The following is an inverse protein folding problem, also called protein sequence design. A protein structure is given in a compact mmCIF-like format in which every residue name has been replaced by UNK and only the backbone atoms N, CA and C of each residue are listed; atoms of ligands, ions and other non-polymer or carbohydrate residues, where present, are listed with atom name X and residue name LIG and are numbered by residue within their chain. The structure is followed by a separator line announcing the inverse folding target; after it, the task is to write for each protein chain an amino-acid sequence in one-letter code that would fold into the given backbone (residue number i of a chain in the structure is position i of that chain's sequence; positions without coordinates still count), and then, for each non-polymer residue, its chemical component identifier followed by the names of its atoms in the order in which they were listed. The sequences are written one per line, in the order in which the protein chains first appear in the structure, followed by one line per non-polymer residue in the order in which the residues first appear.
data_IF_194903346450
#
_entry.id   IF_194903346450
#
_cell.length_a   1.000
_cell.length_b   1.000
_cell.length_c   1.000
_cell.angle_alpha   90.00
_cell.angle_beta   90.00
_cell.angle_gamma   90.00
#
_symmetry.space_group_name_H-M   'P 1'
#
loop_
_entity.id
_entity.type
_entity.pdbx_description
1 polymer ?
#
# COMPACT_ATOMS: atom_id res chain seq x y z
N UNK A 1 -15.51 -5.09 2.31
CA UNK A 1 -13.75 -5.31 2.18
C UNK A 1 -13.52 -5.48 3.71
N UNK A 2 -14.04 -4.36 4.96
CA UNK A 2 -13.15 -4.77 5.99
C UNK A 2 -14.21 -6.08 6.27
N UNK A 3 -15.21 -6.78 6.84
CA UNK A 3 -15.27 -8.15 6.94
C UNK A 3 -14.64 -8.83 6.79
N UNK A 4 -14.36 -9.04 4.95
CA UNK A 4 -13.68 -10.09 4.32
C UNK A 4 -12.10 -10.02 4.76
N UNK A 5 -11.08 -8.90 5.53
CA UNK A 5 -9.90 -8.65 6.06
C UNK A 5 -10.56 -9.12 7.65
N UNK A 6 -11.02 -9.04 8.00
CA UNK A 6 -11.65 -9.29 9.17
C UNK A 6 -12.06 -10.70 9.49
N UNK A 7 -12.23 -11.40 8.23
CA UNK A 7 -12.61 -12.92 8.23
C UNK A 7 -11.30 -13.81 8.42
N UNK A 8 -10.04 -13.07 8.15
CA UNK A 8 -8.83 -13.89 8.67
C UNK A 8 -8.44 -14.15 9.79
N UNK A 9 -9.09 -13.37 10.66
CA UNK A 9 -8.79 -13.50 12.15
C UNK A 9 -10.01 -14.56 12.60
N UNK A 10 -10.91 -14.14 12.60
CA UNK A 10 -12.01 -14.86 12.78
C UNK A 10 -12.35 -16.39 12.11
N UNK A 11 -11.71 -16.71 11.15
CA UNK A 11 -12.02 -17.71 10.11
C UNK A 11 -13.54 -18.01 9.79
N UNK A 12 -14.52 -16.92 9.59
CA UNK A 12 -15.41 -17.03 9.04
C UNK A 12 -15.66 -17.05 7.81
N UNK A 13 -16.12 -18.21 7.06
CA UNK A 13 -16.14 -18.35 5.64
C UNK A 13 -16.69 -17.49 4.62
N UNK A 14 -17.96 -16.61 5.38
CA UNK A 14 -19.28 -16.30 4.80
C UNK A 14 -18.76 -15.42 4.29
N UNK A 15 -18.17 -14.38 4.31
CA UNK A 15 -17.74 -12.95 3.69
C UNK A 15 -16.75 -13.45 2.53
N UNK A 16 -16.58 -14.75 2.20
CA UNK A 16 -15.61 -15.03 1.17
C UNK A 16 -16.87 -15.49 -0.14
N UNK A 17 -17.31 -16.53 0.46
CA UNK A 17 -18.72 -16.49 -0.11
C UNK A 17 -19.58 -15.96 -0.56
N UNK A 18 -19.96 -14.81 0.31
CA UNK A 18 -21.29 -13.56 0.48
C UNK A 18 -20.35 -12.46 -0.66
N UNK A 19 -19.12 -12.13 -0.78
CA UNK A 19 -18.16 -10.89 -1.37
C UNK A 19 -17.70 -11.15 -2.65
N UNK A 20 -16.76 -12.30 -2.83
CA UNK A 20 -15.93 -12.46 -3.89
C UNK A 20 -17.07 -13.21 -5.17
N UNK A 21 -16.78 -12.38 -6.16
CA UNK A 21 -17.58 -13.72 -7.40
C UNK A 21 -16.70 -14.75 -7.66
N UNK A 22 -16.98 -15.86 -7.77
CA UNK A 22 -16.10 -17.04 -7.95
C UNK A 22 -15.96 -17.63 -9.29
N UNK A 23 -16.68 -16.68 -10.02
CA UNK A 23 -16.60 -16.89 -11.53
C UNK A 23 -15.29 -15.87 -12.29
N UNK A 24 -14.90 -14.93 -11.60
CA UNK A 24 -14.00 -13.78 -12.63
C UNK A 24 -12.89 -13.01 -11.31
N UNK A 25 -12.73 -13.54 -10.54
CA UNK A 25 -11.79 -13.29 -9.00
C UNK A 25 -10.79 -13.58 -9.49
N UNK A 26 -9.59 -12.34 -9.60
CA UNK A 26 -8.48 -12.40 -10.12
C UNK A 26 -7.75 -12.25 -8.88
N UNK A 27 -6.48 -12.87 -8.73
CA UNK A 27 -5.44 -12.74 -7.30
C UNK A 27 -4.35 -11.91 -7.18
N UNK A 28 -3.73 -11.22 -7.26
CA UNK A 28 -2.47 -10.22 -7.62
C UNK A 28 -1.30 -10.80 -6.12
N UNK A 29 -1.89 -11.27 -4.52
CA UNK A 29 -0.30 -11.78 -4.24
C UNK A 29 0.08 -12.89 -4.58
N UNK A 30 1.30 -12.95 -5.04
CA UNK A 30 1.69 -13.71 -4.90
C UNK A 30 2.21 -15.10 -4.75
N UNK A 31 1.75 -14.88 -2.94
CA UNK A 31 1.74 -16.16 -2.28
C UNK A 31 0.82 -17.09 -2.56
N UNK A 32 -0.42 -16.07 -3.23
CA UNK A 32 -1.87 -16.99 -3.19
C UNK A 32 -2.23 -17.79 -4.49
N UNK A 33 -2.81 -18.66 -4.18
CA UNK A 33 -3.28 -19.12 -5.77
C UNK A 33 -4.58 -18.47 -6.21
N UNK A 34 -4.72 -18.68 -7.57
CA UNK A 34 -5.94 -17.65 -8.08
C UNK A 34 -7.32 -18.20 -7.54
N UNK A 35 -7.97 -17.36 -7.71
CA UNK A 35 -9.58 -17.82 -7.33
C UNK A 35 -10.07 -17.55 -6.61
N UNK A 36 -11.39 -18.29 -5.94
CA UNK A 36 -12.03 -18.16 -4.68
C UNK A 36 -11.03 -19.33 -4.19
N UNK A 37 -11.13 -20.65 -4.62
CA UNK A 37 -10.35 -21.80 -4.26
C UNK A 37 -8.84 -21.50 -3.60
N UNK A 38 -8.42 -20.29 -4.18
CA UNK A 38 -6.83 -19.94 -3.77
C UNK A 38 -7.17 -19.29 -2.44
N UNK A 39 -7.31 -18.20 -2.30
CA UNK A 39 -8.40 -17.31 -1.35
C UNK A 39 -8.56 -18.59 0.24
N UNK A 40 -9.56 -19.20 -0.23
CA UNK A 40 -9.86 -20.32 0.90
C UNK A 40 -8.81 -20.84 1.16
N UNK A 41 -7.97 -21.81 0.43
CA UNK A 41 -6.43 -22.38 0.71
C UNK A 41 -5.91 -21.49 1.53
N UNK A 42 -5.95 -19.94 1.46
CA UNK A 42 -4.64 -19.30 2.47
C UNK A 42 -5.57 -19.51 3.93
N UNK A 43 -6.83 -19.26 4.01
CA UNK A 43 -7.42 -19.11 4.95
C UNK A 43 -7.79 -20.05 5.86
N UNK A 44 -7.72 -21.40 5.43
CA UNK A 44 -7.58 -22.91 5.61
C UNK A 44 -5.67 -23.12 6.29
N UNK A 45 -4.82 -22.78 5.76
CA UNK A 45 -3.62 -23.00 5.97
C UNK A 45 -3.31 -21.90 7.33
N UNK A 46 -3.86 -20.75 7.98
CA UNK A 46 -3.93 -20.51 9.04
C UNK A 46 -4.57 -21.03 10.28
N UNK A 47 -3.82 -21.39 11.18
CA UNK A 47 -4.40 -21.91 12.37
C UNK A 47 -5.75 -21.03 13.51
N UNK A 48 -6.76 -21.49 13.96
CA UNK A 48 -7.76 -20.77 13.98
C UNK A 48 -7.25 -20.08 15.26
N UNK A 49 -7.63 -18.67 15.37
CA UNK A 49 -7.38 -17.33 16.04
C UNK A 49 -5.79 -16.90 16.00
N UNK A 50 -4.97 -17.74 15.41
CA UNK A 50 -3.67 -17.25 15.00
C UNK A 50 -3.56 -15.63 14.29
N UNK A 51 -4.22 -15.26 13.65
CA UNK A 51 -4.38 -14.17 13.39
C UNK A 51 -4.78 -12.63 13.80
N UNK A 52 -4.34 -11.38 14.10
CA UNK A 52 -5.06 -10.39 13.95
C UNK A 52 -5.15 -9.82 13.15
N UNK A 53 -6.31 -8.39 12.57
CA UNK A 53 -6.42 -7.92 11.84
C UNK A 53 -6.91 -6.59 12.63
N UNK A 54 -6.46 -5.80 12.02
CA UNK A 54 -6.98 -4.36 12.66
C UNK A 54 -6.96 -3.11 11.68
N UNK A 55 -8.12 -2.95 10.56
CA UNK A 55 -7.93 -2.14 9.35
C UNK A 55 -8.16 -0.95 10.38
N UNK A 56 -7.12 0.14 9.40
CA UNK A 56 -7.21 1.56 9.91
C UNK A 56 -7.59 2.55 8.90
N UNK A 57 -7.39 2.39 7.89
CA UNK A 57 -8.41 3.01 7.21
C UNK A 57 -8.96 2.53 5.69
N UNK A 58 -9.90 2.57 5.42
CA UNK A 58 -10.99 2.58 4.22
C UNK A 58 -10.99 3.52 3.48
N UNK A 59 -10.78 3.86 2.08
CA UNK A 59 -10.87 4.13 1.20
C UNK A 59 -11.44 3.68 -0.42
N UNK A 60 -12.08 4.63 -0.91
CA UNK A 60 -12.95 4.24 -2.41
C UNK A 60 -12.44 5.40 -3.60
N UNK A 61 -12.40 4.93 -4.32
CA UNK A 61 -12.07 5.79 -6.05
C UNK A 61 -12.76 4.82 -6.91
N UNK A 62 -13.35 5.11 -7.35
CA UNK A 62 -14.57 4.64 -8.24
C UNK A 62 -15.10 2.77 -8.17
N UNK A 63 -14.88 2.30 -8.36
CA UNK A 63 -14.83 0.46 -8.25
C UNK A 63 -13.92 0.33 -7.66
N UNK A 64 -12.53 0.63 -7.33
CA UNK A 64 -11.77 0.10 -6.31
C UNK A 64 -12.20 0.77 -4.90
N UNK A 65 -11.96 -0.49 -3.87
CA UNK A 65 -11.95 0.46 -2.33
C UNK A 65 -10.59 -0.44 -1.77
N UNK A 66 -9.95 0.71 -0.68
CA UNK A 66 -8.58 0.41 -1.00
C UNK A 66 -8.19 0.46 0.81
N UNK A 67 -7.86 -0.50 1.55
CA UNK A 67 -7.57 -0.32 3.06
C UNK A 67 -5.61 -0.19 3.56
N UNK A 68 -5.57 0.55 4.38
CA UNK A 68 -4.32 -0.15 5.37
C UNK A 68 -5.06 -0.22 6.62
N UNK A 69 -4.19 -1.62 6.64
CA UNK A 69 -4.03 -2.59 7.43
C UNK A 69 -3.26 -3.35 8.49
N UNK A 70 -3.07 -3.44 9.26
CA UNK A 70 -2.29 -4.05 10.76
C UNK A 70 -2.72 -5.04 10.75
N UNK A 71 -1.50 -6.41 10.80
CA UNK A 71 -1.70 -7.77 10.32
C UNK A 71 -1.19 -8.46 11.34
N UNK A 72 -1.32 -9.82 12.10
CA UNK A 72 -0.58 -10.47 12.77
C UNK A 72 -1.04 -12.01 12.51
N UNK A 73 -0.30 -12.25 11.51
CA UNK A 73 -0.25 -13.78 11.16
C UNK A 73 0.95 -14.11 10.60
N UNK A 74 1.97 -15.11 11.06
CA UNK A 74 3.14 -15.83 11.01
C UNK A 74 4.10 -14.21 11.47
N UNK A 75 3.52 -12.91 11.81
CA UNK A 75 4.69 -12.22 12.68
C UNK A 75 3.42 -10.93 12.41
N UNK A 76 4.22 -9.46 13.10
CA UNK A 76 3.43 -8.51 12.63
C UNK A 76 3.49 -7.75 11.42
N UNK A 77 2.38 -7.57 10.68
CA UNK A 77 2.76 -6.55 9.21
C UNK A 77 2.11 -5.52 9.22
N UNK A 78 2.50 -4.37 8.32
CA UNK A 78 1.31 -3.60 7.85
C UNK A 78 0.89 -3.77 6.24
N UNK A 79 0.57 -3.42 5.93
CA UNK A 79 -0.07 -3.82 4.26
C UNK A 79 -0.98 -2.70 3.95
N UNK A 80 -1.38 -2.75 2.83
CA UNK A 80 -2.49 -2.03 1.68
C UNK A 80 -3.00 -3.74 0.94
N UNK A 81 -4.44 -3.26 1.03
CA UNK A 81 -5.28 -4.32 0.24
C UNK A 81 -6.04 -3.67 -0.18
N UNK A 82 -6.08 -3.57 -1.64
CA UNK A 82 -7.02 -3.02 -3.01
C UNK A 82 -7.78 -4.06 -3.59
N UNK A 83 -8.98 -3.73 -3.41
CA UNK A 83 -10.35 -4.73 -4.09
C UNK A 83 -10.74 -4.04 -5.09
N UNK A 84 -11.21 -4.75 -6.18
CA UNK A 84 -11.82 -4.23 -7.48
C UNK A 84 -13.53 -4.51 -7.56
N UNK A 85 -14.37 -3.87 -7.73
CA UNK A 85 -15.64 -4.51 -7.39
C UNK A 85 -16.86 -4.60 -8.58
N UNK A 86 -17.23 -5.16 -9.05
CA UNK A 86 -18.22 -5.63 -10.10
C UNK A 86 -19.22 -6.17 -9.31
N UNK A 87 -21.09 -5.46 -9.83
CA UNK A 87 -22.07 -5.65 -9.31
C UNK A 87 -22.17 -5.89 -8.12
N UNK A 88 -21.52 -5.18 -7.07
CA UNK A 88 -21.52 -5.37 -5.91
C UNK A 88 -20.62 -6.54 -5.15
N UNK A 89 -19.42 -7.01 -6.09
CA UNK A 89 -18.67 -8.39 -5.90
C UNK A 89 -17.65 -8.08 -6.20
N UNK A 90 -16.58 -8.60 -5.01
CA UNK A 90 -15.20 -8.66 -5.32
C UNK A 90 -14.72 -9.37 -6.69
N UNK A 91 -13.88 -8.59 -7.96
CA UNK A 91 -13.35 -9.41 -8.73
C UNK A 91 -12.23 -9.31 -9.02
N UNK A 92 -11.33 -8.77 -8.00
CA UNK A 92 -9.86 -8.53 -8.59
C UNK A 92 -9.20 -8.35 -6.79
N UNK A 93 -8.22 -8.86 -6.54
CA UNK A 93 -7.51 -8.17 -5.25
C UNK A 93 -5.81 -7.90 -5.49
N UNK A 94 -5.65 -7.11 -4.85
CA UNK A 94 -4.24 -6.94 -4.67
C UNK A 94 -3.71 -6.41 -3.52
N UNK A 95 -2.34 -6.92 -2.57
CA UNK A 95 -2.15 -6.62 -1.49
C UNK A 95 -0.82 -6.19 -1.70
N UNK A 96 -0.20 -5.19 -1.26
CA UNK A 96 1.13 -5.41 -0.41
C UNK A 96 1.54 -5.61 0.88
N UNK A 97 2.34 -6.02 1.34
CA UNK A 97 3.01 -6.19 2.78
C UNK A 97 4.07 -6.25 3.30
N UNK A 98 4.71 -5.44 4.29
CA UNK A 98 5.76 -5.45 5.24
C UNK A 98 5.87 -5.74 6.11
N UNK A 99 7.00 -6.51 6.66
CA UNK A 99 7.05 -6.63 8.26
C UNK A 99 6.82 -5.42 8.96
N UNK A 100 5.81 -5.46 10.06
CA UNK A 100 5.58 -3.87 10.81
C UNK A 100 7.12 -4.23 11.86
N UNK A 101 7.67 -2.66 11.74
CA UNK A 101 9.13 -2.43 12.94
C UNK A 101 8.46 -2.23 14.22
N UNK A 102 9.73 -3.03 15.32
CA UNK A 102 9.33 -3.08 16.65
C UNK A 102 9.46 -1.14 17.59
N UNK A 103 9.73 -0.63 15.87
CA UNK A 103 10.10 0.74 16.80
C UNK A 103 9.53 1.28 15.82
N UNK A 104 9.26 2.67 16.33
CA UNK A 104 8.59 3.51 15.05
C UNK A 104 9.87 4.41 14.66
N UNK A 105 9.03 5.14 13.15
CA UNK A 105 9.96 5.57 12.59
C UNK A 105 11.26 6.76 13.44
N UNK A 106 12.18 7.04 12.63
CA UNK A 106 13.26 8.23 13.62
C UNK A 106 12.28 9.25 14.37
N UNK A 107 11.37 9.73 13.77
CA UNK A 107 10.19 10.90 14.30
C UNK A 107 9.43 10.23 15.12
N UNK A 108 9.34 9.05 15.58
CA UNK A 108 8.22 8.54 16.49
C UNK A 108 7.24 7.80 16.01
N UNK A 109 7.02 8.14 14.50
CA UNK A 109 5.84 7.67 14.07
C UNK A 109 5.68 6.28 14.10
N UNK A 110 4.23 5.64 13.92
CA UNK A 110 4.27 4.15 13.67
C UNK A 110 4.11 4.33 12.05
N UNK A 111 3.89 2.62 11.60
CA UNK A 111 3.89 2.73 10.19
C UNK A 111 2.02 2.89 9.62
N UNK A 112 1.25 3.08 11.28
CA UNK A 112 -0.28 3.68 10.61
C UNK A 112 -1.06 4.81 11.42
N UNK A 113 -0.29 5.41 12.60
CA UNK A 113 -0.76 6.35 13.12
C UNK A 113 -0.99 7.66 11.57
N UNK A 114 -1.85 8.50 12.88
CA UNK A 114 -2.30 9.66 11.85
C UNK A 114 -3.45 9.64 11.40
N UNK A 115 -4.26 10.91 10.57
CA UNK A 115 -5.52 10.59 10.16
C UNK A 115 -6.24 9.47 9.66
N UNK A 116 -7.21 9.05 9.62
CA UNK A 116 -7.73 7.83 9.18
C UNK A 116 -8.66 8.36 8.20
N UNK A 117 -9.80 9.30 8.53
CA UNK A 117 -10.33 10.13 7.37
C UNK A 117 -10.38 10.63 6.80
N UNK A 118 -10.42 10.66 5.40
CA UNK A 118 -10.68 11.38 4.15
C UNK A 118 -11.00 13.03 4.80
N UNK A 119 -11.10 13.67 4.15
CA UNK A 119 -11.35 15.22 3.86
C UNK A 119 -11.37 15.83 2.65
N UNK A 120 -11.48 16.59 2.26
CA UNK A 120 -11.60 17.47 0.57
C UNK A 120 -12.16 16.63 -0.43
N UNK A 121 -13.02 16.35 -0.07
CA UNK A 121 -13.41 14.90 -1.30
C UNK A 121 -13.94 15.48 -2.65
N UNK A 122 -14.25 16.69 -2.26
CA UNK A 122 -14.70 17.83 -4.06
C UNK A 122 -12.82 17.83 -4.27
N UNK A 123 -11.54 17.66 -3.88
CA UNK A 123 -10.11 17.66 -4.51
C UNK A 123 -10.15 16.42 -4.96
N UNK A 124 -10.38 15.49 -4.91
CA UNK A 124 -9.86 13.56 -5.25
C UNK A 124 -9.22 13.49 -6.51
N UNK A 125 -9.95 14.44 -7.55
CA UNK A 125 -9.38 14.11 -8.73
C UNK A 125 -7.74 15.12 -8.83
N UNK A 126 -7.86 16.54 -8.20
CA UNK A 126 -6.71 17.44 -8.44
C UNK A 126 -5.84 16.59 -7.51
N UNK A 127 -5.99 16.50 -6.49
CA UNK A 127 -5.22 15.28 -5.84
C UNK A 127 -4.30 14.11 -6.82
N UNK A 128 -5.04 13.36 -6.96
CA UNK A 128 -4.65 12.37 -8.17
C UNK A 128 -3.75 12.95 -9.08
N UNK A 129 -3.94 13.85 -9.94
CA UNK A 129 -3.30 14.38 -10.76
C UNK A 129 -2.53 15.20 -10.15
N UNK A 130 -2.09 15.83 -9.13
CA UNK A 130 -0.63 16.00 -8.16
C UNK A 130 0.34 15.17 -8.15
N UNK A 131 -0.64 13.75 -7.49
CA UNK A 131 0.63 12.83 -7.46
C UNK A 131 0.61 12.12 -9.14
N UNK A 132 0.19 11.77 -9.37
CA UNK A 132 0.62 11.38 -11.64
C UNK A 132 1.54 12.41 -11.74
N UNK A 133 1.36 13.81 -11.56
CA UNK A 133 2.01 14.58 -12.19
C UNK A 133 3.55 14.49 -11.30
N UNK A 134 3.82 14.23 -9.61
CA UNK A 134 4.87 14.06 -9.02
C UNK A 134 5.69 12.96 -9.37
N UNK A 135 5.15 11.51 -9.87
CA UNK A 135 5.36 10.58 -9.67
C UNK A 135 6.17 10.93 -11.54
N UNK A 136 5.43 11.53 -12.37
CA UNK A 136 6.05 11.44 -13.85
C UNK A 136 7.10 12.18 -13.54
N UNK A 137 7.45 13.40 -13.15
CA UNK A 137 8.35 14.45 -12.80
C UNK A 137 9.79 13.51 -12.31
N UNK A 138 9.44 12.60 -10.94
CA UNK A 138 10.45 11.08 -9.99
C UNK A 138 11.39 11.00 -11.17
N UNK A 139 10.13 9.84 -11.63
CA UNK A 139 10.61 8.97 -13.23
C UNK A 139 11.36 9.49 -14.09
N UNK A 140 10.98 10.43 -14.22
CA UNK A 140 11.83 11.63 -15.53
C UNK A 140 13.18 12.27 -14.87
N UNK A 141 13.53 12.02 -13.90
CA UNK A 141 14.51 12.73 -12.68
C UNK A 141 14.59 14.14 -12.79
N UNK A 142 13.16 14.93 -13.13
CA UNK A 142 12.83 16.40 -12.52
C UNK A 142 13.26 16.77 -11.24
N UNK A 143 14.58 16.39 -10.38
CA UNK A 143 15.28 16.32 -9.20
C UNK A 143 14.84 18.19 -9.03
N UNK A 144 14.71 18.99 -10.10
CA UNK A 144 14.54 20.72 -9.86
C UNK A 144 13.48 20.58 -9.48
N UNK A 145 12.21 19.85 -9.67
CA UNK A 145 10.92 20.52 -9.24
C UNK A 145 10.34 19.50 -8.07
N UNK A 146 11.05 18.76 -7.48
CA UNK A 146 10.65 18.10 -6.12
C UNK A 146 10.44 18.36 -5.05
N UNK A 147 11.10 19.43 -4.56
CA UNK A 147 10.66 20.76 -3.72
C UNK A 147 9.55 21.22 -3.40
N UNK A 148 8.79 21.72 -5.34
CA UNK A 148 7.40 22.46 -5.36
C UNK A 148 6.26 21.92 -4.72
N UNK A 149 6.74 20.17 -4.46
CA UNK A 149 5.68 19.67 -4.44
C UNK A 149 5.00 19.32 -2.81
N UNK A 150 5.74 20.38 -1.73
CA UNK A 150 5.99 20.16 -0.46
C UNK A 150 5.97 21.20 -0.06
N UNK A 151 5.07 21.61 1.46
CA UNK A 151 5.35 22.74 1.73
C UNK A 151 6.14 23.34 2.71
N UNK A 152 7.54 24.15 1.79
CA UNK A 152 9.06 23.97 2.71
C UNK A 152 8.97 22.68 3.64
N UNK A 153 9.52 22.45 4.75
CA UNK A 153 10.46 21.14 5.37
C UNK A 153 8.50 20.58 5.94
N UNK A 154 7.36 21.24 5.81
CA UNK A 154 6.76 20.27 6.21
C UNK A 154 5.96 19.51 5.60
N UNK A 155 6.42 18.36 6.27
CA UNK A 155 6.06 16.52 5.90
C UNK A 155 6.28 15.58 6.61
N UNK A 156 5.16 14.70 7.28
CA UNK A 156 5.59 13.77 7.94
C UNK A 156 5.84 12.59 7.26
N UNK A 157 6.65 11.80 8.36
CA UNK A 157 6.77 10.36 7.39
C UNK A 157 6.58 9.46 7.95
N UNK A 158 5.78 8.22 7.81
CA UNK A 158 5.53 7.43 8.59
C UNK A 158 6.58 5.94 8.15
N UNK A 159 7.31 5.79 7.21
CA UNK A 159 8.03 4.51 6.65
C UNK A 159 8.79 4.85 7.48
N UNK A 160 9.33 3.44 8.29
CA UNK A 160 10.12 3.13 9.60
C UNK A 160 11.69 3.77 9.17
N UNK A 161 12.22 3.70 7.93
CA UNK A 161 13.28 3.80 7.51
C UNK A 161 14.21 5.13 7.58
N UNK A 162 12.83 5.87 7.70
CA UNK A 162 12.69 8.04 7.44
C UNK A 162 12.19 8.74 8.01
N UNK A 163 13.01 9.75 8.74
CA UNK A 163 12.51 10.70 9.44
C UNK A 163 11.69 11.48 8.79
N UNK A 164 11.01 12.46 9.49
CA UNK A 164 10.51 13.31 8.89
C UNK A 164 10.79 14.94 7.97
N UNK A 165 10.16 15.66 7.83
CA UNK A 165 10.82 16.41 7.31
C UNK A 165 11.57 16.63 5.49
N UNK A 166 11.69 17.37 4.59
CA UNK A 166 12.18 17.07 3.37
C UNK A 166 13.63 17.08 3.83
N UNK A 167 14.51 17.30 4.78
CA UNK A 167 15.87 17.63 5.34
C UNK A 167 15.87 15.92 5.72
N UNK A 168 15.09 15.48 6.66
CA UNK A 168 15.10 13.91 6.75
C UNK A 168 14.86 13.02 6.28
N UNK A 169 13.75 13.16 5.26
CA UNK A 169 13.65 11.98 3.96
C UNK A 169 15.02 11.74 2.67
N UNK A 170 15.92 13.30 2.49
CA UNK A 170 17.36 13.54 1.92
C UNK A 170 18.38 12.61 2.36
N UNK A 171 18.22 12.97 4.07
CA UNK A 171 19.69 12.31 4.99
C UNK A 171 19.17 10.41 4.83
N UNK A 172 17.82 10.10 5.18
CA UNK A 172 17.78 8.93 5.26
C UNK A 172 17.66 8.15 3.66
N UNK A 173 16.96 8.83 2.95
CA UNK A 173 17.53 7.82 1.64
C UNK A 173 18.72 8.06 1.19
N UNK A 174 19.84 9.25 1.63
CA UNK A 174 21.32 9.19 1.26
C UNK A 174 21.58 7.79 2.13
N UNK A 175 21.55 7.49 3.14
CA UNK A 175 22.05 6.93 4.36
C UNK A 175 21.64 5.60 3.80
N UNK A 176 20.43 5.16 3.44
CA UNK A 176 19.98 3.95 3.04
C UNK A 176 20.57 3.78 1.52
N UNK A 177 20.87 4.48 0.70
CA UNK A 177 21.67 4.29 -0.21
C UNK A 177 23.69 4.07 -0.08
N UNK A 178 23.86 4.58 0.66
CA UNK A 178 25.12 4.57 0.96
C UNK A 178 25.55 2.70 1.44
N UNK A 179 24.12 2.04 2.23
CA UNK A 179 23.81 0.79 3.10
C UNK A 179 23.61 -0.16 1.95
N UNK A 180 23.69 0.41 0.89
CA UNK A 180 23.06 -0.63 -0.70
C UNK A 180 21.52 -0.80 -0.67
N UNK A 181 20.36 -0.21 -0.22
CA UNK A 181 19.28 -0.18 0.16
C UNK A 181 18.76 1.28 -0.65
N UNK A 182 19.50 1.56 -2.37
CA UNK A 182 18.51 2.41 -2.79
C UNK A 182 17.63 2.03 -3.22
N UNK A 183 16.46 3.29 -3.26
CA UNK A 183 14.87 3.24 -3.54
C UNK A 183 15.20 3.55 -5.24
N UNK A 184 14.48 2.95 -5.69
CA UNK A 184 14.32 3.10 -7.35
C UNK A 184 12.91 2.94 -7.98
N UNK A 185 12.08 3.73 -8.56
CA UNK A 185 10.74 3.57 -9.28
C UNK A 185 11.00 3.48 -10.29
N UNK A 186 10.61 2.38 -11.49
CA UNK A 186 10.55 2.43 -12.13
C UNK A 186 9.16 2.42 -13.33
N UNK A 187 8.27 2.37 -12.54
CA UNK A 187 6.51 2.47 -13.56
C UNK A 187 5.78 2.52 -12.40
N UNK A 188 4.75 3.85 -12.48
CA UNK A 188 3.49 3.55 -11.50
C UNK A 188 2.20 2.36 -12.39
N UNK A 189 1.75 2.06 -11.61
CA UNK A 189 0.70 1.18 -12.12
C UNK A 189 -1.01 1.58 -11.82
N UNK A 190 -0.98 2.07 -10.76
CA UNK A 190 -2.32 2.55 -10.39
C UNK A 190 -2.15 3.99 -9.37
N UNK A 191 -2.69 5.15 -9.35
CA UNK A 191 -2.93 6.27 -8.87
C UNK A 191 -4.72 6.14 -8.06
N UNK A 192 -4.97 5.74 -7.09
CA UNK A 192 -5.91 5.78 -6.22
C UNK A 192 -6.32 6.89 -5.12
N UNK A 193 -7.34 7.27 -5.37
CA UNK A 193 -7.66 8.35 -3.96
C UNK A 193 -9.00 8.87 -3.84
N UNK A 194 -8.79 9.13 -2.29
CA UNK A 194 -10.26 9.30 -2.07
C UNK A 194 -9.81 10.91 -1.24
N UNK A 195 -10.59 12.41 -1.34
CA UNK A 195 -10.44 13.56 -0.81
C UNK A 195 -8.79 13.87 -0.89
N UNK A 196 -8.68 13.81 0.54
CA UNK A 196 -6.91 13.98 0.60
C UNK A 196 -5.98 13.04 0.41
N UNK A 197 -6.81 11.52 0.65
CA UNK A 197 -5.88 10.71 0.47
C UNK A 197 -5.57 10.26 -0.76
N UNK A 198 -3.96 9.42 -1.31
CA UNK A 198 -3.79 9.07 -2.67
C UNK A 198 -2.93 8.49 -2.22
N UNK A 199 -3.29 7.19 -2.80
CA UNK A 199 -2.33 5.40 -2.99
C UNK A 199 -1.84 5.65 -4.35
N UNK A 200 -0.42 5.54 -4.26
CA UNK A 200 0.51 5.27 -5.95
C UNK A 200 0.90 3.76 -5.29
N UNK A 201 0.62 2.83 -6.57
CA UNK A 201 0.90 1.39 -6.94
C UNK A 201 2.14 1.58 -7.79
N UNK A 202 3.20 1.32 -7.30
CA UNK A 202 4.53 1.23 -8.29
C UNK A 202 5.68 -0.15 -8.33
N UNK A 203 6.16 -0.30 -9.59
CA UNK A 203 7.16 -1.20 -9.23
C UNK A 203 8.52 -0.59 -9.45
N UNK A 204 9.41 -1.13 -8.49
CA UNK A 204 10.96 -1.05 -9.29
C UNK A 204 11.80 -1.22 -8.74
N UNK A 205 13.15 -1.17 -7.80
CA UNK A 205 13.52 -2.18 -6.79
C UNK A 205 14.36 -1.17 -5.53
N UNK A 206 14.42 -1.93 -4.46
CA UNK A 206 14.69 -1.72 -3.12
C UNK A 206 16.28 -2.58 -2.84
N UNK A 207 17.29 -1.77 -2.85
CA UNK A 207 18.97 -2.16 -3.02
C UNK A 207 19.33 -3.47 -4.17
N UNK A 208 18.25 -2.91 -5.23
CA UNK A 208 18.61 -3.72 -6.54
C UNK A 208 17.86 -4.77 -6.80
N UNK A 209 16.82 -5.06 -5.82
CA UNK A 209 16.46 -6.27 -5.40
C UNK A 209 14.73 -6.00 -6.16
N UNK A 210 14.35 -6.56 -7.15
CA UNK A 210 13.06 -5.99 -7.40
C UNK A 210 11.54 -6.17 -6.45
N UNK A 211 11.34 -4.84 -6.51
CA UNK A 211 10.20 -4.31 -5.43
C UNK A 211 8.79 -4.17 -6.00
N UNK A 212 7.75 -3.88 -5.07
CA UNK A 212 6.11 -3.54 -4.93
C UNK A 212 6.12 -2.24 -4.09
N UNK A 213 6.19 -1.06 -4.26
CA UNK A 213 5.86 0.07 -3.33
C UNK A 213 4.38 0.40 -3.90
N UNK A 214 3.47 0.89 -2.16
CA UNK A 214 2.56 0.93 -2.19
C UNK A 214 2.61 2.29 -1.46
N UNK A 215 2.92 3.42 -1.90
CA UNK A 215 2.96 4.94 -1.29
C UNK A 215 1.40 5.60 -0.87
N UNK A 216 1.23 5.63 0.33
CA UNK A 216 0.03 6.56 0.71
C UNK A 216 0.15 7.94 1.13
N UNK A 217 -0.18 9.06 0.47
CA UNK A 217 -0.14 10.09 0.65
C UNK A 217 -1.36 11.09 1.16
N UNK A 218 -0.88 11.79 2.44
CA UNK A 218 -1.49 12.83 2.62
C UNK A 218 -1.87 14.24 1.94
N UNK A 219 -2.69 15.03 1.00
CA UNK A 219 -2.10 16.15 0.48
C UNK A 219 -3.05 17.25 1.54
N UNK A 220 -2.41 18.57 1.42
CA UNK A 220 -2.57 19.69 2.46
C UNK A 220 -2.59 20.82 1.57
N UNK A 221 -3.92 21.44 1.33
CA UNK A 221 -3.30 22.99 0.68
C UNK A 221 -2.68 23.26 -0.41
N UNK A 222 -3.28 21.79 -1.30
CA UNK A 222 -2.33 21.02 -2.98
C UNK A 222 -1.25 20.81 -2.96
N UNK A 223 -0.44 20.67 -1.40
CA UNK A 223 0.99 20.42 -0.95
C UNK A 223 1.08 18.61 -0.63
N UNK A 224 1.96 17.66 -0.75
CA UNK A 224 2.35 16.63 0.11
C UNK A 224 2.79 17.04 1.76
N UNK A 225 1.85 16.41 2.27
CA UNK A 225 1.93 16.51 4.03
C UNK A 225 2.35 15.75 4.47
N UNK A 226 2.05 14.51 4.15
CA UNK A 226 2.44 13.13 5.09
C UNK A 226 2.17 12.03 4.43
N UNK A 227 3.15 10.75 4.61
CA UNK A 227 3.12 9.87 3.77
C UNK A 227 3.26 8.15 4.47
N UNK A 228 2.85 7.16 4.02
CA UNK A 228 2.81 5.86 4.46
C UNK A 228 3.51 4.85 3.22
N UNK A 229 3.96 4.13 3.43
CA UNK A 229 4.69 3.02 2.73
C UNK A 229 4.38 1.29 2.96
N UNK A 230 4.56 0.87 2.16
CA UNK A 230 4.96 -0.63 2.22
C UNK A 230 6.20 -0.63 1.16
N UNK A 231 6.50 -1.80 1.22
CA UNK A 231 7.94 -2.03 0.58
C UNK A 231 8.01 -3.66 0.04
N UNK A 232 7.39 -4.27 -0.28
CA UNK A 232 7.69 -5.78 -0.65
C UNK A 232 8.76 -6.34 -2.04
N UNK A 233 9.73 -7.44 -1.70
CA UNK A 233 9.99 -7.54 -2.31
C UNK A 233 9.26 -8.82 -3.45
N UNK A 234 9.48 -8.21 -5.18
CA UNK A 234 8.92 -9.46 -5.90
C UNK A 234 9.88 -10.57 -5.94
N UNK A 235 9.10 -11.91 -5.68
CA UNK A 235 9.95 -13.05 -5.59
C UNK A 235 10.19 -13.78 -6.87
N UNK A 236 10.82 -14.69 -7.40
CA UNK A 236 10.79 -14.95 -8.48
C UNK A 236 10.02 -15.56 -9.35
N UNK A 237 9.60 -15.82 -10.13
CA UNK A 237 8.61 -15.72 -10.96
C UNK A 237 8.31 -17.85 -10.87
N UNK A 238 9.08 -18.44 -10.07
CA UNK A 238 9.10 -19.89 -9.76
C UNK A 238 8.72 -19.74 -9.00
N UNK A 239 8.28 -19.51 -8.03
CA UNK A 239 7.65 -18.94 -6.45
C UNK A 239 6.37 -18.57 -6.42
N UNK A 240 5.89 -18.17 -7.54
CA UNK A 240 4.37 -17.61 -7.38
C UNK A 240 3.24 -18.48 -7.51
N UNK A 241 2.34 -18.54 -6.97
CA UNK A 241 1.36 -19.52 -7.16
C UNK A 241 0.15 -19.38 -7.70
N UNK A 242 -0.02 -18.15 -8.57
CA UNK A 242 -0.69 -17.58 -9.87
C UNK A 242 0.06 -17.05 -10.81
N UNK A 243 -0.52 -16.45 -11.98
CA UNK A 243 0.20 -16.12 -13.43
C UNK A 243 -0.53 -14.66 -13.49
N UNK A 244 -1.05 -13.84 -12.69
CA UNK A 244 -1.76 -12.78 -12.75
C UNK A 244 -0.34 -11.48 -12.70
N UNK A 245 0.19 -11.39 -11.61
CA UNK A 245 1.49 -10.62 -11.63
C UNK A 245 1.22 -9.88 -10.36
N UNK A 246 2.10 -8.98 -9.77
CA UNK A 246 1.96 -8.56 -9.03
C UNK A 246 1.00 -6.88 -8.82
N UNK A 247 0.84 -6.72 -10.03
CA UNK A 247 0.29 -5.22 -10.02
C UNK A 247 -1.19 -5.30 -11.58
#
# INVERSE_FOLDING_TARGET
MVELLKSIETGDGRPMASYINPNKYIQHNLAVADGLAGVQGLFQALPKGAAKVNTVRVLQDGDFVFAHTEYNFFGPKTGFDIFRFEDGKIVEHWDNLQEATAKPSPSGHTMTDGPAVASDLDKTAANKLLMQTYMDDLLSGRKEKFTSYFDGNNYIQHSPLVADNLSGLFAGLQALAKQGLAVKYDKVHKVLGEGNFVLVVAEGSFGGKPSAYYDLYRIQNGKIAEHWDTIEAIPSRTEWKNVNGKF
#
